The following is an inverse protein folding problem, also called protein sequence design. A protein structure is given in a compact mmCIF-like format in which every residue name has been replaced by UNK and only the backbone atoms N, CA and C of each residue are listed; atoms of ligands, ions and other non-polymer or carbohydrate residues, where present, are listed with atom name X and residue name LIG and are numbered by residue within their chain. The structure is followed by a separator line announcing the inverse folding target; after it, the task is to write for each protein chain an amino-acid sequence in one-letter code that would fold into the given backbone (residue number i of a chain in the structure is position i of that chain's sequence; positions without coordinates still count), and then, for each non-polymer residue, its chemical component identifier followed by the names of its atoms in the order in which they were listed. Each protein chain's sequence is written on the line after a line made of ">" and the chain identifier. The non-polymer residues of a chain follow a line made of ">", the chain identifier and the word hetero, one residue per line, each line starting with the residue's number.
data_IF_407192816477
#
_entry.id   IF_407192816477
#
_cell.length_a   1.000
_cell.length_b   1.000
_cell.length_c   1.000
_cell.angle_alpha   90.00
_cell.angle_beta   90.00
_cell.angle_gamma   90.00
#
_symmetry.space_group_name_H-M   'P 1'
#
loop_
_entity.id
_entity.type
_entity.pdbx_description
1 polymer ?
#
# COMPACT_ATOMS: atom_id res chain seq x y z
N UNK A 1 -30.95 -42.10 7.13
CA UNK A 1 -30.23 -40.65 8.05
C UNK A 1 -29.24 -40.03 7.76
N UNK A 2 -28.04 -40.85 7.81
CA UNK A 2 -26.94 -40.85 7.91
C UNK A 2 -25.85 -40.16 6.32
N UNK A 3 -26.72 -40.64 5.18
CA UNK A 3 -26.11 -40.31 3.56
C UNK A 3 -26.71 -38.75 3.81
N UNK A 4 -28.05 -38.49 4.26
CA UNK A 4 -28.84 -36.92 4.52
C UNK A 4 -27.92 -35.84 4.77
N UNK A 5 -27.30 -36.55 6.13
CA UNK A 5 -26.74 -35.43 7.21
C UNK A 5 -25.06 -35.04 6.32
N UNK A 6 -24.74 -36.55 5.75
CA UNK A 6 -23.55 -36.08 5.26
C UNK A 6 -23.35 -34.76 4.30
N UNK A 7 -24.63 -34.97 3.11
CA UNK A 7 -24.45 -34.16 2.04
C UNK A 7 -24.97 -32.68 2.31
N UNK A 8 -26.06 -32.50 3.24
CA UNK A 8 -26.15 -31.17 4.41
C UNK A 8 -24.98 -30.58 4.65
N UNK A 9 -23.92 -31.58 5.16
CA UNK A 9 -22.58 -30.94 6.02
C UNK A 9 -21.62 -30.56 4.73
N UNK A 10 -21.69 -31.51 4.01
CA UNK A 10 -20.65 -30.96 2.54
C UNK A 10 -21.02 -29.53 1.63
N UNK A 11 -22.43 -29.34 1.54
CA UNK A 11 -23.02 -28.15 1.08
C UNK A 11 -22.87 -27.30 1.78
N UNK A 12 -22.89 -26.96 3.29
CA UNK A 12 -23.21 -25.58 4.37
C UNK A 12 -21.37 -25.95 4.58
N UNK A 13 -20.28 -27.06 4.07
CA UNK A 13 -19.03 -26.56 3.49
C UNK A 13 -18.30 -25.95 2.74
N UNK A 14 -19.03 -26.09 1.39
CA UNK A 14 -18.97 -25.16 0.13
C UNK A 14 -19.41 -23.77 0.29
N UNK A 15 -20.18 -23.76 0.86
CA UNK A 15 -21.06 -22.38 1.22
C UNK A 15 -19.94 -21.35 1.75
N UNK A 16 -19.00 -21.84 2.65
CA UNK A 16 -18.23 -21.06 3.75
C UNK A 16 -16.91 -20.69 2.87
N UNK A 17 -16.45 -21.40 1.69
CA UNK A 17 -15.84 -21.33 1.23
C UNK A 17 -15.61 -19.97 0.33
N UNK A 18 -16.89 -19.36 -0.21
CA UNK A 18 -16.88 -18.17 -0.70
C UNK A 18 -15.96 -16.80 0.03
N UNK A 19 -14.52 -16.77 0.69
CA UNK A 19 -13.73 -15.99 1.04
C UNK A 19 -14.23 -15.13 0.51
N UNK A 20 -14.22 -13.62 1.38
CA UNK A 20 -14.41 -12.50 1.26
C UNK A 20 -12.77 -12.44 0.06
N UNK A 21 -12.93 -12.36 -1.02
CA UNK A 21 -11.65 -11.77 -1.65
C UNK A 21 -11.71 -10.32 -1.08
N UNK A 22 -10.61 -9.67 -0.75
CA UNK A 22 -10.29 -8.26 -0.53
C UNK A 22 -10.20 -7.86 -2.12
N UNK A 23 -11.08 -6.98 -2.30
CA UNK A 23 -11.03 -6.44 -3.76
C UNK A 23 -10.66 -4.72 -3.22
N UNK A 24 -9.35 -4.65 -3.85
CA UNK A 24 -8.84 -3.09 -3.66
C UNK A 24 -9.58 -2.40 -4.64
N UNK A 25 -10.08 -2.50 -5.50
CA UNK A 25 -10.35 -2.03 -6.80
C UNK A 25 -11.68 -1.20 -6.68
N UNK A 26 -11.65 0.09 -7.29
CA UNK A 26 -13.23 0.60 -7.04
C UNK A 26 -13.82 0.65 -7.74
N UNK A 27 -13.56 -0.63 -9.04
CA UNK A 27 -14.19 -0.74 -10.29
C UNK A 27 -14.29 -2.69 -10.91
N UNK A 28 -15.18 -2.63 -11.33
CA UNK A 28 -14.97 -4.62 -11.76
C UNK A 28 -13.20 -4.66 -11.91
N UNK A 29 -12.97 -5.29 -11.98
CA UNK A 29 -11.51 -6.14 -12.05
C UNK A 29 -11.20 -6.08 -13.51
N UNK A 30 -12.05 -6.82 -14.58
CA UNK A 30 -12.37 -7.24 -15.95
C UNK A 30 -12.53 -5.96 -16.54
N UNK A 31 -13.13 -5.15 -15.95
CA UNK A 31 -13.36 -3.40 -16.37
C UNK A 31 -11.60 -2.88 -16.56
N UNK A 32 -11.25 -3.05 -14.94
CA UNK A 32 -9.64 -2.24 -14.99
C UNK A 32 -8.88 -2.90 -15.97
N UNK A 33 -8.69 -4.13 -15.82
CA UNK A 33 -7.79 -5.02 -16.65
C UNK A 33 -7.54 -4.80 -18.36
N UNK A 34 -8.97 -4.59 -19.00
CA UNK A 34 -9.22 -3.87 -20.13
C UNK A 34 -8.82 -2.79 -20.55
N UNK A 35 -8.67 -1.31 -19.77
CA UNK A 35 -8.67 -0.21 -19.48
C UNK A 35 -7.11 0.14 -19.35
N UNK A 36 -6.65 -0.54 -18.03
CA UNK A 36 -5.63 -0.38 -17.88
C UNK A 36 -4.46 -1.46 -18.62
N UNK A 37 -3.98 -0.98 -19.73
CA UNK A 37 -2.47 -1.85 -20.64
C UNK A 37 -1.30 -1.48 -20.23
N UNK A 38 -1.09 0.02 -19.98
CA UNK A 38 -0.09 0.36 -19.73
C UNK A 38 -0.32 1.42 -18.67
N UNK A 39 0.52 0.91 -17.58
CA UNK A 39 0.54 2.29 -16.26
C UNK A 39 1.92 2.47 -15.76
N UNK A 40 1.59 4.11 -16.06
CA UNK A 40 2.56 5.01 -15.07
C UNK A 40 2.64 4.39 -13.96
N UNK A 41 4.16 4.29 -13.54
CA UNK A 41 4.47 4.76 -12.38
C UNK A 41 5.30 5.88 -12.11
N UNK A 42 4.11 6.81 -11.48
CA UNK A 42 5.18 8.27 -11.10
C UNK A 42 6.04 7.72 -9.55
N UNK A 43 7.29 9.50 -10.10
CA UNK A 43 8.20 8.77 -8.86
C UNK A 43 7.42 8.56 -7.06
N UNK A 44 7.31 8.28 -6.44
CA UNK A 44 7.12 8.03 -4.44
C UNK A 44 7.22 9.33 -4.14
N UNK A 45 6.10 9.74 -3.76
CA UNK A 45 5.82 11.02 -3.22
C UNK A 45 6.08 11.07 -1.92
N UNK A 46 6.59 12.06 -1.42
CA UNK A 46 6.55 12.82 -0.04
C UNK A 46 5.78 13.99 0.89
N UNK A 47 4.65 13.31 1.11
CA UNK A 47 3.92 14.64 1.87
C UNK A 47 4.52 14.97 3.33
N UNK A 48 5.44 16.06 3.09
CA UNK A 48 6.02 16.68 3.92
C UNK A 48 5.08 17.68 5.21
N UNK A 49 4.27 17.45 4.53
CA UNK A 49 2.66 18.46 5.23
C UNK A 49 1.92 17.72 5.91
N UNK A 50 2.05 16.14 5.95
CA UNK A 50 1.49 15.09 6.75
C UNK A 50 2.15 15.61 8.33
N UNK A 51 0.89 14.59 9.01
CA UNK A 51 1.36 14.77 10.17
C UNK A 51 2.71 14.11 10.74
N UNK A 52 3.82 14.44 10.67
CA UNK A 52 5.27 13.91 10.80
C UNK A 52 5.45 14.98 11.91
N UNK A 53 5.72 13.80 13.19
CA UNK A 53 6.17 14.61 14.65
C UNK A 53 7.51 14.64 14.83
N UNK A 54 8.31 13.95 13.92
CA UNK A 54 10.14 14.23 14.28
C UNK A 54 10.59 15.66 14.65
N UNK A 55 11.16 15.84 15.84
CA UNK A 55 11.83 16.77 15.82
C UNK A 55 12.98 17.32 14.78
N UNK A 56 13.17 16.02 14.11
CA UNK A 56 14.32 16.75 12.51
C UNK A 56 13.21 16.46 11.57
N UNK A 57 12.27 16.91 11.28
CA UNK A 57 11.81 16.90 10.45
C UNK A 57 11.45 16.80 8.94
N UNK A 58 13.24 18.03 9.12
CA UNK A 58 13.27 18.32 7.65
C UNK A 58 14.61 17.45 6.92
N UNK A 59 14.97 17.01 7.91
CA UNK A 59 16.19 15.84 7.21
C UNK A 59 15.17 14.31 7.43
N UNK A 60 14.55 14.31 8.10
CA UNK A 60 13.78 12.66 7.82
C UNK A 60 13.01 13.12 6.70
N UNK A 61 12.56 13.77 6.07
CA UNK A 61 11.81 14.16 4.93
C UNK A 61 12.85 13.79 3.98
N UNK A 62 14.09 14.38 3.91
CA UNK A 62 14.80 14.38 2.93
C UNK A 62 15.70 12.82 2.80
N UNK A 63 15.68 12.16 4.18
CA UNK A 63 16.12 10.87 4.02
C UNK A 63 15.18 9.59 3.53
N UNK A 64 13.92 10.25 3.70
CA UNK A 64 12.95 9.56 2.97
C UNK A 64 12.51 9.61 1.63
N UNK A 65 12.59 10.84 1.06
CA UNK A 65 13.08 11.17 -0.57
C UNK A 65 14.10 10.44 -1.10
N UNK A 66 15.24 10.59 -0.75
CA UNK A 66 16.29 9.48 -0.96
C UNK A 66 16.10 8.56 -0.93
N UNK A 67 15.56 7.91 -0.07
CA UNK A 67 15.38 6.35 -0.56
C UNK A 67 13.95 5.58 -1.14
N UNK A 68 13.22 6.39 -1.21
CA UNK A 68 12.01 6.52 -1.89
C UNK A 68 12.68 6.48 -3.85
N UNK A 69 13.72 7.74 -4.27
CA UNK A 69 14.28 7.37 -5.61
C UNK A 69 14.91 6.04 -5.34
N UNK A 70 15.90 5.28 -4.77
CA UNK A 70 16.81 4.30 -4.52
C UNK A 70 15.88 3.48 -4.68
N UNK A 71 14.42 3.39 -4.63
CA UNK A 71 13.51 1.85 -4.51
C UNK A 71 12.49 1.69 -5.71
N UNK A 72 12.15 3.05 -6.18
CA UNK A 72 11.47 3.12 -7.23
C UNK A 72 11.60 2.05 -8.46
N UNK A 73 12.49 1.66 -8.91
CA UNK A 73 12.89 0.58 -10.09
C UNK A 73 12.65 -0.38 -9.52
N UNK A 74 12.35 -1.13 -8.74
CA UNK A 74 11.98 -2.09 -7.51
C UNK A 74 10.46 -2.01 -7.70
N UNK A 75 9.65 -1.52 -7.36
CA UNK A 75 8.28 -1.29 -6.87
C UNK A 75 7.96 -1.58 -8.77
N UNK A 76 8.08 -0.63 -10.13
CA UNK A 76 8.25 -0.91 -11.58
C UNK A 76 8.63 -2.48 -11.75
N UNK A 77 9.91 -3.04 -11.40
CA UNK A 77 9.90 -4.55 -11.34
C UNK A 77 9.02 -5.32 -10.89
N UNK A 78 8.74 -5.42 -9.96
CA UNK A 78 7.24 -5.90 -8.84
C UNK A 78 6.30 -6.28 -9.80
N UNK A 79 5.82 -5.11 -10.21
CA UNK A 79 4.46 -4.83 -10.89
C UNK A 79 4.29 -5.65 -11.88
N UNK A 80 5.58 -5.39 -12.53
CA UNK A 80 6.00 -5.73 -13.91
C UNK A 80 5.79 -7.34 -13.79
N UNK A 81 5.91 -8.01 -12.97
CA UNK A 81 6.22 -9.49 -12.85
C UNK A 81 4.70 -9.57 -11.90
N UNK A 82 3.66 -9.33 -12.02
CA UNK A 82 2.37 -9.49 -11.64
C UNK A 82 1.51 -10.17 -12.89
N UNK A 83 2.06 -9.81 -14.37
CA UNK A 83 1.60 -9.91 -15.80
C UNK A 83 0.47 -9.47 -15.80
N UNK A 84 -0.54 -8.78 -14.99
CA UNK A 84 -1.30 -7.93 -15.16
C UNK A 84 -1.32 -6.81 -16.22
N UNK A 85 -0.47 -6.03 -16.66
CA UNK A 85 -0.09 -5.05 -17.21
C UNK A 85 1.03 -5.76 -18.91
N UNK A 86 0.36 -5.03 -19.55
CA UNK A 86 1.37 -5.25 -20.48
C UNK A 86 2.42 -4.37 -20.70
N UNK A 87 2.38 -3.49 -20.04
CA UNK A 87 3.69 -2.31 -19.74
C UNK A 87 3.89 -1.34 -18.35
N UNK A 88 4.73 -1.40 -17.98
CA UNK A 88 4.56 -0.76 -16.71
C UNK A 88 5.99 -0.04 -16.68
N UNK A 89 5.83 1.96 -17.15
CA UNK A 89 6.52 2.40 -16.63
C UNK A 89 7.11 3.59 -15.58
N UNK A 90 8.47 3.65 -15.14
CA UNK A 90 8.56 4.74 -14.17
C UNK A 90 8.58 6.33 -15.35
N UNK A 91 8.10 6.89 -14.51
CA UNK A 91 7.52 8.54 -14.84
C UNK A 91 9.19 9.06 -14.23
N UNK A 92 9.75 10.28 -15.49
CA UNK A 92 10.96 10.60 -15.20
C UNK A 92 10.72 12.00 -14.84
N UNK A 93 9.68 12.70 -14.05
CA UNK A 93 9.51 13.93 -13.56
C UNK A 93 9.88 13.91 -12.15
N UNK A 94 10.10 15.23 -11.56
CA UNK A 94 10.66 15.48 -10.79
C UNK A 94 9.74 15.16 -9.07
N UNK A 95 10.03 14.31 -8.39
CA UNK A 95 8.93 13.99 -6.95
C UNK A 95 8.33 15.39 -6.77
N UNK A 96 9.72 16.50 -6.27
CA UNK A 96 9.40 17.69 -5.45
C UNK A 96 8.23 18.56 -6.05
N UNK A 97 8.15 18.66 -7.41
CA UNK A 97 7.32 19.19 -8.67
C UNK A 97 6.25 18.99 -8.71
N UNK A 98 6.00 17.67 -9.20
CA UNK A 98 5.48 16.94 -9.63
C UNK A 98 3.95 16.99 -8.75
N UNK A 99 4.18 16.26 -6.92
CA UNK A 99 3.79 16.12 -6.11
C UNK A 99 2.78 17.35 -6.06
N UNK A 100 2.98 18.80 -5.93
CA UNK A 100 2.19 19.85 -5.33
C UNK A 100 1.58 20.40 -6.69
N UNK A 101 2.32 20.35 -7.80
CA UNK A 101 1.40 20.22 -9.17
C UNK A 101 0.27 19.35 -9.45
N UNK A 102 0.28 18.31 -8.94
CA UNK A 102 -1.00 17.11 -9.15
C UNK A 102 -1.60 16.90 -8.00
N UNK A 103 -1.50 17.38 -6.84
CA UNK A 103 -2.30 17.25 -5.70
C UNK A 103 -3.06 18.38 -5.58
N UNK A 104 -4.51 17.95 -5.79
CA UNK A 104 -5.72 19.28 -5.51
C UNK A 104 -5.79 19.40 -3.58
N UNK A 105 -6.00 18.30 -2.87
CA UNK A 105 -5.99 18.44 -1.59
C UNK A 105 -6.20 17.10 -1.14
N UNK A 106 -5.54 16.87 0.53
CA UNK A 106 -5.42 16.14 1.75
C UNK A 106 -6.90 16.06 2.37
N UNK A 107 -7.08 15.03 2.69
CA UNK A 107 -8.33 14.87 3.56
C UNK A 107 -7.73 13.52 5.11
N UNK A 108 -7.44 13.69 6.14
CA UNK A 108 -7.56 13.04 7.28
C UNK A 108 -9.27 12.47 7.10
N UNK A 109 -9.18 10.76 6.89
CA UNK A 109 -10.15 9.92 7.64
C UNK A 109 -9.95 9.29 8.85
N UNK A 110 -10.72 8.98 9.27
CA UNK A 110 -11.45 7.76 10.13
C UNK A 110 -12.46 6.63 10.33
N UNK A 111 -12.03 5.75 9.36
CA UNK A 111 -13.42 4.64 9.04
C UNK A 111 -12.86 3.88 9.48
N UNK A 112 -13.97 3.77 10.49
CA UNK A 112 -14.13 2.72 11.52
C UNK A 112 -13.23 2.62 12.56
N UNK A 113 -12.14 3.36 12.29
CA UNK A 113 -11.48 3.83 14.25
C UNK A 113 -9.81 3.36 13.19
N UNK A 114 -9.61 3.33 12.33
CA UNK A 114 -8.80 3.49 11.14
C UNK A 114 -8.61 5.12 10.27
N UNK A 115 -7.21 5.41 11.22
CA UNK A 115 -6.95 6.47 10.45
C UNK A 115 -6.11 6.55 9.44
N UNK A 116 -6.34 7.30 8.20
CA UNK A 116 -5.40 7.27 7.25
C UNK A 116 -5.69 8.84 6.41
N UNK A 117 -4.52 9.27 5.79
CA UNK A 117 -4.57 10.06 4.57
C UNK A 117 -5.12 10.10 3.59
N UNK A 118 -6.11 10.58 2.89
CA UNK A 118 -6.70 10.47 1.49
C UNK A 118 -6.20 11.52 0.53
N UNK A 119 -5.71 10.87 -0.73
CA UNK A 119 -5.15 12.10 -1.55
C UNK A 119 -5.96 12.34 -2.78
N UNK A 120 -6.26 13.97 -2.86
CA UNK A 120 -6.95 13.68 -4.31
C UNK A 120 -6.37 14.86 -5.24
N UNK A 121 -6.34 14.40 -6.35
CA UNK A 121 -5.17 14.73 -7.68
C UNK A 121 -6.48 15.46 -8.66
N UNK A 122 -5.74 16.99 -8.97
CA UNK A 122 -6.44 17.65 -10.33
C UNK A 122 -6.06 16.65 -11.44
N UNK A 123 -7.59 16.65 -12.02
CA UNK A 123 -7.71 15.56 -13.09
C UNK A 123 -7.56 16.63 -14.37
N UNK A 124 -7.09 17.61 -14.99
CA UNK A 124 -6.81 17.84 -15.56
C UNK A 124 -4.86 18.34 -15.91
N UNK A 125 -4.24 17.88 -14.61
CA UNK A 125 -2.92 17.63 -14.82
C UNK A 125 -2.52 16.25 -14.67
N UNK A 126 -3.25 15.37 -14.02
CA UNK A 126 -3.31 13.80 -14.86
C UNK A 126 -3.69 13.67 -15.87
N UNK A 127 -4.40 14.31 -16.65
CA UNK A 127 -4.58 14.13 -17.87
C UNK A 127 -3.74 14.46 -18.46
N UNK A 128 -2.79 15.43 -18.71
CA UNK A 128 -1.62 15.55 -19.72
C UNK A 128 -0.64 14.97 -18.88
N UNK A 129 -0.25 14.82 -17.58
CA UNK A 129 0.65 13.72 -17.39
C UNK A 129 0.74 12.43 -18.19
N UNK A 130 -1.00 11.96 -18.06
CA UNK A 130 -1.10 10.45 -19.20
C UNK A 130 -0.93 10.61 -20.79
N UNK A 131 -1.27 12.15 -21.16
CA UNK A 131 -1.24 11.92 -22.68
C UNK A 131 0.71 12.18 -22.58
N UNK A 132 1.49 12.96 -22.07
CA UNK A 132 2.10 13.30 -22.45
C UNK A 132 3.46 11.57 -22.25
N UNK A 133 2.90 10.68 -21.21
CA UNK A 133 3.90 9.39 -21.20
C UNK A 133 2.74 8.45 -21.91
N UNK A 134 2.08 8.68 -22.58
CA UNK A 134 1.17 7.31 -23.12
C UNK A 134 0.97 6.58 -22.70
N UNK A 135 0.17 6.67 -21.28
CA UNK A 135 0.09 5.42 -20.05
C UNK A 135 -1.86 5.51 -20.07
N UNK A 136 -2.02 4.53 -20.00
CA UNK A 136 -4.10 4.22 -19.95
C UNK A 136 -4.10 4.65 -18.48
N UNK A 137 -2.84 4.54 -17.34
CA UNK A 137 -3.68 5.22 -15.78
C UNK A 137 -1.67 5.38 -15.14
N UNK A 138 -2.18 6.21 -14.22
CA UNK A 138 -0.42 6.61 -13.35
C UNK A 138 -0.82 5.68 -11.79
N UNK A 139 0.47 4.66 -11.36
CA UNK A 139 0.04 5.29 -9.88
C UNK A 139 0.48 6.04 -9.68
N UNK A 140 -0.09 6.76 -7.96
CA UNK A 140 0.74 7.52 -7.32
C UNK A 140 1.22 6.65 -6.21
N UNK A 141 2.22 6.80 -5.29
CA UNK A 141 2.53 6.68 -3.93
C UNK A 141 3.03 7.60 -3.20
N UNK A 142 2.44 7.73 -1.97
CA UNK A 142 3.04 8.75 -1.18
C UNK A 142 3.10 8.19 0.08
N UNK A 143 4.41 8.59 0.32
CA UNK A 143 4.51 8.35 1.76
C UNK A 143 4.34 9.75 2.78
N UNK A 144 3.84 9.44 3.94
CA UNK A 144 3.06 10.38 4.73
C UNK A 144 3.33 9.79 5.59
N UNK A 145 3.45 11.40 6.86
CA UNK A 145 2.78 10.92 8.67
C UNK A 145 1.39 10.88 9.27
N UNK A 146 1.87 9.84 10.08
CA UNK A 146 0.17 9.38 10.69
C UNK A 146 0.45 9.25 12.14
N UNK A 147 -0.20 10.06 13.16
CA UNK A 147 -0.29 9.86 14.45
C UNK A 147 -1.37 8.87 14.46
N UNK A 148 -1.53 7.45 15.87
CA UNK A 148 -2.58 7.09 16.27
C UNK A 148 -2.21 6.46 17.30
N UNK A 149 -3.35 6.41 18.69
CA UNK A 149 -3.22 5.66 20.02
C UNK A 149 -2.58 4.28 19.94
N UNK A 150 -2.10 3.70 20.47
CA UNK A 150 -1.63 2.43 20.58
C UNK A 150 -1.08 2.07 21.83
N UNK A 151 -1.66 0.87 22.43
CA UNK A 151 -1.54 0.47 23.43
C UNK A 151 -0.29 -1.12 23.22
N UNK A 152 0.89 -0.42 24.25
CA UNK A 152 1.46 -1.47 24.22
C UNK A 152 1.82 -2.26 25.51
N UNK A 153 1.91 -3.88 25.38
CA UNK A 153 1.62 -3.88 26.83
C UNK A 153 3.18 -4.48 27.23
N UNK A 154 3.58 -4.42 28.27
CA UNK A 154 4.72 -4.79 29.17
C UNK A 154 4.57 -6.16 29.27
N UNK A 155 5.92 -7.55 29.66
CA UNK A 155 6.49 -8.62 28.65
C UNK A 155 5.53 -9.46 29.32
N UNK A 156 4.65 -9.50 30.47
CA UNK A 156 3.96 -10.14 31.75
C UNK A 156 2.70 -9.74 31.13
N UNK A 157 2.20 -9.08 30.20
CA UNK A 157 1.00 -8.44 30.02
C UNK A 157 -0.09 -7.96 31.08
N UNK A 158 0.44 -7.60 32.10
CA UNK A 158 -0.33 -7.13 33.37
C UNK A 158 -0.34 -5.78 33.34
N UNK A 159 0.46 -4.87 32.59
CA UNK A 159 0.50 -3.63 32.64
C UNK A 159 0.97 -3.12 30.91
N UNK A 160 0.25 -1.69 30.62
CA UNK A 160 0.04 -1.37 29.48
C UNK A 160 0.21 -0.05 29.47
N UNK A 161 1.13 0.88 28.50
CA UNK A 161 1.42 2.51 28.09
C UNK A 161 0.20 2.02 26.84
N UNK A 162 -0.27 3.66 26.67
CA UNK A 162 -1.23 3.78 25.59
C UNK A 162 -0.51 5.42 25.45
N UNK A 163 -0.21 5.79 24.30
CA UNK A 163 0.57 6.68 23.99
C UNK A 163 -0.02 6.92 22.37
N UNK A 164 0.18 7.96 22.09
CA UNK A 164 -0.29 8.38 20.62
C UNK A 164 1.50 8.53 19.96
N UNK A 165 1.74 7.56 19.29
CA UNK A 165 3.13 6.86 18.35
C UNK A 165 2.56 7.38 16.79
N UNK A 166 3.84 7.87 16.16
CA UNK A 166 4.02 8.47 15.13
C UNK A 166 4.46 7.74 14.38
N UNK A 167 3.61 7.23 12.99
CA UNK A 167 4.22 6.75 11.68
C UNK A 167 4.38 7.46 10.48
N UNK A 168 5.42 6.65 9.88
CA UNK A 168 5.31 7.04 7.95
C UNK A 168 4.36 5.84 7.35
N UNK A 169 3.68 6.68 6.72
CA UNK A 169 2.60 5.27 6.19
C UNK A 169 2.60 5.39 4.77
N UNK A 170 2.69 4.39 3.82
CA UNK A 170 2.42 4.44 2.71
C UNK A 170 0.91 4.38 2.00
N UNK A 171 0.60 5.22 1.46
CA UNK A 171 -0.63 5.43 0.36
C UNK A 171 -0.49 5.18 -1.13
N UNK A 172 -1.26 4.13 -1.38
CA UNK A 172 -1.00 4.67 -3.20
C UNK A 172 -2.26 4.17 -4.20
N UNK A 173 -2.34 5.17 -5.31
CA UNK A 173 -3.39 5.28 -6.25
C UNK A 173 -2.86 5.08 -7.45
N UNK A 174 -3.92 4.28 -8.17
CA UNK A 174 -4.07 4.05 -9.38
C UNK A 174 -4.85 4.90 -9.88
N UNK A 175 -4.92 5.88 -10.75
CA UNK A 175 -5.77 7.27 -11.37
C UNK A 175 -6.13 7.06 -12.56
N UNK A 176 -7.24 7.59 -13.16
CA UNK A 176 -7.23 7.01 -14.99
C UNK A 176 -6.97 9.08 -15.01
N UNK A 177 -6.96 9.25 -16.37
CA UNK A 177 -7.04 10.66 -16.91
C UNK A 177 -8.28 11.73 -16.34
N UNK A 178 -9.07 11.06 -15.75
CA UNK A 178 -10.52 11.36 -15.51
C UNK A 178 -10.72 12.30 -13.78
N UNK A 179 -9.41 11.26 -13.37
CA UNK A 179 -9.03 11.69 -11.88
C UNK A 179 -9.86 10.75 -11.13
N UNK A 180 -10.40 9.87 -12.18
CA UNK A 180 -11.18 8.21 -11.25
C UNK A 180 -9.76 7.06 -10.44
N UNK A 181 -9.94 6.86 -9.07
CA UNK A 181 -9.63 6.57 -8.45
C UNK A 181 -10.10 4.87 -8.99
N UNK A 182 -9.10 4.31 -9.47
CA UNK A 182 -9.48 2.34 -9.97
C UNK A 182 -9.17 2.11 -8.92
N UNK A 183 -8.03 1.62 -8.00
CA UNK A 183 -7.16 0.72 -7.72
C UNK A 183 -7.05 1.72 -6.51
N UNK A 184 -7.02 1.55 -5.07
CA UNK A 184 -6.19 2.04 -4.12
C UNK A 184 -5.88 1.20 -2.89
N UNK A 185 -4.36 1.69 -2.22
CA UNK A 185 -3.83 0.92 -1.32
C UNK A 185 -3.36 1.65 0.06
N UNK A 186 -3.96 1.52 1.46
CA UNK A 186 -4.80 0.35 1.41
C UNK A 186 -6.51 0.86 1.03
N UNK A 187 -7.16 0.01 0.60
CA UNK A 187 -8.68 0.35 0.63
C UNK A 187 -9.21 -0.50 1.88
N UNK A 188 -9.67 0.84 2.59
CA UNK A 188 -10.54 0.83 3.85
C UNK A 188 -11.66 0.62 3.87
N UNK A 189 -12.54 0.49 2.50
CA UNK A 189 -13.78 0.19 2.67
C UNK A 189 -13.92 -1.36 3.04
N UNK A 190 -13.17 -2.20 3.04
CA UNK A 190 -13.56 -3.66 3.40
C UNK A 190 -12.61 -4.01 4.57
N UNK A 191 -12.66 -3.49 4.82
CA UNK A 191 -11.80 -3.36 6.17
C UNK A 191 -10.59 -4.36 6.60
N UNK A 192 -9.74 -3.68 5.86
CA UNK A 192 -8.24 -4.35 5.77
C UNK A 192 -7.80 -4.20 7.18
N UNK A 193 -7.67 -4.68 7.53
CA UNK A 193 -6.95 -4.76 9.27
C UNK A 193 -5.03 -4.61 8.96
N UNK A 194 -5.08 -4.84 8.05
CA UNK A 194 -3.02 -4.42 7.84
C UNK A 194 -2.99 -2.58 7.55
N UNK A 195 -2.50 -1.91 8.28
CA UNK A 195 -2.25 -0.54 7.89
C UNK A 195 -0.35 -0.49 7.48
N UNK A 196 -0.57 -0.06 6.26
CA UNK A 196 0.71 -0.10 5.17
C UNK A 196 1.72 1.09 6.52
N UNK A 197 2.19 0.54 7.30
CA UNK A 197 3.37 0.89 7.86
C UNK A 197 5.06 1.08 7.17
N UNK A 198 5.44 1.95 6.86
CA UNK A 198 6.07 2.28 6.61
C UNK A 198 7.45 1.55 7.44
N UNK A 199 7.51 2.84 8.34
CA UNK A 199 8.03 2.61 9.53
C UNK A 199 7.79 3.34 11.43
N UNK A 200 7.82 2.84 12.14
CA UNK A 200 7.57 3.71 13.05
C UNK A 200 8.76 4.83 13.93
N UNK A 201 8.26 5.90 13.74
CA UNK A 201 9.28 7.15 14.01
C UNK A 201 9.86 7.16 15.39
N UNK A 202 8.88 6.23 16.49
CA UNK A 202 9.09 6.39 17.78
C UNK A 202 9.20 5.26 18.40
N UNK A 203 10.37 5.22 19.53
CA UNK A 203 10.60 3.55 20.33
C UNK A 203 9.26 2.89 20.90
N UNK A 204 9.03 2.14 21.09
CA UNK A 204 7.94 1.64 21.55
C UNK A 204 8.22 1.34 23.29
N UNK A 205 9.11 2.05 23.55
CA UNK A 205 9.67 2.36 25.03
C UNK A 205 8.79 2.38 26.79
N UNK A 206 8.48 0.74 26.30
CA UNK A 206 7.85 0.62 27.79
C UNK A 206 8.47 0.35 29.45
N UNK A 207 8.67 1.68 29.69
CA UNK A 207 9.30 1.63 31.61
C UNK A 207 8.35 1.10 32.54
N UNK A 208 7.89 0.15 32.76
CA UNK A 208 7.18 0.37 33.53
C UNK A 208 7.35 1.11 35.23
N UNK A 209 8.57 1.13 35.63
CA UNK A 209 8.61 2.01 36.50
C UNK A 209 8.20 3.57 36.45
N UNK A 210 8.82 3.82 35.13
CA UNK A 210 8.02 5.08 34.98
C UNK A 210 6.34 5.07 34.43
N UNK A 211 5.67 4.22 34.08
CA UNK A 211 4.55 4.68 33.99
C UNK A 211 3.93 4.31 35.10
N UNK A 212 4.07 3.22 36.54
CA UNK A 212 3.62 3.77 37.48
C UNK A 212 3.97 5.04 38.13
N UNK A 213 4.89 6.19 37.66
CA UNK A 213 5.32 6.65 38.27
C UNK A 213 4.55 8.54 37.69
N UNK A 214 4.09 8.31 36.40
CA UNK A 214 3.23 9.56 35.97
C UNK A 214 2.60 8.90 34.68
N UNK A 215 1.34 9.40 34.73
CA UNK A 215 0.77 9.60 33.29
C UNK A 215 0.93 10.04 32.10
N UNK A 216 2.01 10.24 32.59
CA UNK A 216 2.92 11.34 30.98
C UNK A 216 3.76 10.57 30.64
N UNK A 217 3.79 9.04 29.93
CA UNK A 217 5.29 8.72 29.43
C UNK A 217 5.81 9.50 28.07
N UNK A 218 6.81 9.96 27.90
CA UNK A 218 7.21 11.04 26.94
C UNK A 218 7.77 9.57 25.93
N UNK A 219 7.27 9.79 24.71
CA UNK A 219 7.57 8.20 23.82
C UNK A 219 9.00 8.99 23.15
N UNK A 220 10.32 8.45 23.20
CA UNK A 220 11.23 8.95 22.70
C UNK A 220 11.39 8.50 20.83
N UNK A 221 11.49 9.78 20.07
CA UNK A 221 11.71 9.72 18.98
C UNK A 221 13.09 8.73 18.78
N UNK A 222 12.98 8.36 17.22
CA UNK A 222 14.27 7.74 17.07
C UNK A 222 15.22 8.70 16.50
N UNK A 223 16.60 8.34 16.37
CA UNK A 223 17.29 9.39 15.36
C UNK A 223 17.49 9.56 14.41
N UNK A 224 17.82 10.32 13.66
CA UNK A 224 18.33 10.05 11.52
C UNK A 224 19.29 8.86 11.88
N UNK A 225 20.16 8.86 12.62
CA UNK A 225 21.43 7.95 11.93
C UNK A 225 20.66 6.29 12.84
N UNK A 226 19.50 6.23 13.28
CA UNK A 226 18.80 5.02 13.68
C UNK A 226 17.90 4.92 12.28
N UNK A 227 17.19 5.66 11.94
CA UNK A 227 16.31 5.46 10.96
C UNK A 227 16.81 5.02 9.68
N UNK A 228 18.28 6.39 9.33
CA UNK A 228 18.54 5.63 8.14
C UNK A 228 19.59 4.47 8.06
N UNK A 229 19.62 3.68 9.03
CA UNK A 229 20.16 2.36 8.81
C UNK A 229 19.07 1.52 9.05
N UNK A 230 18.03 1.94 9.47
CA UNK A 230 16.86 1.02 9.43
C UNK A 230 16.48 0.78 7.55
N UNK A 231 16.83 2.01 7.15
CA UNK A 231 16.16 2.18 5.70
C UNK A 231 16.99 1.78 4.64
N UNK A 232 18.41 1.41 5.20
CA UNK A 232 19.78 0.99 4.61
C UNK A 232 19.87 -0.78 4.86
N UNK A 233 18.78 -1.05 5.39
CA UNK A 233 18.79 -2.63 5.69
C UNK A 233 18.50 -3.17 4.68
N UNK A 234 19.45 -3.69 3.71
CA UNK A 234 19.27 -4.44 2.57
C UNK A 234 19.02 -6.43 2.97
N UNK A 235 17.99 -6.60 1.87
CA UNK A 235 17.70 -8.49 2.16
C UNK A 235 18.40 -8.67 0.30
N UNK A 236 19.42 -9.78 0.35
CA UNK A 236 19.45 -10.28 -1.23
C UNK A 236 18.13 -10.92 -1.65
N UNK A 237 17.51 -10.92 -2.36
CA UNK A 237 16.39 -11.23 -3.03
C UNK A 237 16.69 -12.50 -4.10
N UNK A 238 16.97 -13.80 -4.05
CA UNK A 238 16.93 -14.31 -4.82
C UNK A 238 16.78 -13.86 -6.33
N UNK A 239 17.98 -13.37 -7.08
CA UNK A 239 18.20 -13.33 -8.29
C UNK A 239 17.07 -11.74 -8.77
N UNK A 240 17.32 -10.88 -7.82
CA UNK A 240 17.38 -9.29 -7.68
C UNK A 240 18.73 -8.88 -7.14
N UNK A 241 18.45 -7.60 -7.10
CA UNK A 241 19.26 -6.66 -6.59
C UNK A 241 19.16 -6.38 -5.33
N UNK A 242 19.99 -5.98 -4.82
CA UNK A 242 19.58 -5.49 -2.93
C UNK A 242 18.61 -4.40 -3.04
N UNK A 243 17.70 -4.67 -2.24
CA UNK A 243 16.51 -4.02 -1.73
C UNK A 243 16.16 -3.99 -0.48
N UNK A 244 16.54 -2.57 -0.48
CA UNK A 244 15.52 -2.03 1.06
C UNK A 244 14.35 -3.48 1.93
N UNK A 245 14.11 -3.95 2.80
CA UNK A 245 13.62 -4.72 3.37
C UNK A 245 12.13 -4.21 3.46
N UNK A 246 12.21 -2.60 4.06
CA UNK A 246 10.92 -1.70 4.36
C UNK A 246 10.41 -1.93 2.90
N UNK A 247 10.80 -1.30 1.62
CA UNK A 247 10.32 -1.01 0.76
C UNK A 247 9.57 -2.59 0.04
N UNK A 248 10.78 -3.55 0.03
CA UNK A 248 10.13 -4.49 -0.54
C UNK A 248 9.18 -5.48 0.05
N UNK A 249 8.85 -5.30 1.56
CA UNK A 249 7.70 -5.63 2.02
C UNK A 249 6.03 -5.13 1.37
N UNK A 250 6.21 -3.67 1.31
CA UNK A 250 5.06 -2.73 1.12
C UNK A 250 4.71 -3.25 -0.59
N UNK A 251 5.86 -3.40 -1.70
CA UNK A 251 6.02 -3.16 -2.81
C UNK A 251 5.11 -4.90 -2.79
N UNK A 252 6.06 -5.71 -2.34
CA UNK A 252 5.32 -7.32 -2.11
C UNK A 252 4.00 -7.36 -2.09
N UNK A 253 3.74 -6.37 -1.08
CA UNK A 253 2.11 -6.56 -0.60
C UNK A 253 1.00 -5.59 -2.06
N UNK A 254 1.46 -4.65 -2.29
CA UNK A 254 0.75 -4.19 -3.34
C UNK A 254 0.73 -5.01 -4.44
N UNK A 255 1.86 -5.37 -5.23
CA UNK A 255 2.28 -6.34 -6.46
C UNK A 255 1.14 -7.73 -5.66
N UNK A 256 0.92 -8.22 -5.01
CA UNK A 256 -0.11 -9.52 -4.69
C UNK A 256 -1.30 -9.33 -5.06
N UNK A 257 -1.66 -7.78 -4.43
CA UNK A 257 -3.00 -7.52 -4.41
C UNK A 257 -3.20 -7.35 -6.14
N UNK A 258 -2.61 -7.18 -7.07
CA UNK A 258 -2.89 -6.62 -8.59
C UNK A 258 -2.36 -8.24 -9.17
N UNK A 259 -1.90 -9.03 -8.64
CA UNK A 259 -2.05 -10.40 -9.43
C UNK A 259 -3.66 -10.98 -10.10
N UNK A 260 -2.96 -11.31 -11.45
CA UNK A 260 -4.19 -12.16 -11.85
C UNK A 260 -5.30 -13.25 -11.42
N UNK A 261 -6.13 -13.52 -11.10
CA UNK A 261 -6.81 -14.45 -10.23
C UNK A 261 -6.87 -15.38 -11.20
N UNK A 262 -5.95 -16.72 -10.54
CA UNK A 262 -5.56 -18.21 -11.21
C UNK A 262 -6.61 -18.57 -10.71
N UNK A 263 -7.11 -19.49 -11.74
CA UNK A 263 -8.22 -20.59 -11.73
C UNK A 263 -7.27 -21.82 -11.11
N UNK A 264 -8.02 -22.36 -10.22
CA UNK A 264 -8.09 -23.60 -9.41
C UNK A 264 -6.84 -24.84 -10.29
N UNK A 265 -6.63 -24.48 -11.57
CA UNK A 265 -5.78 -25.04 -12.22
C UNK A 265 -4.63 -24.20 -12.88
N UNK A 266 -4.42 -23.27 -12.24
CA UNK A 266 -3.46 -22.43 -12.73
C UNK A 266 -3.10 -22.03 -13.68
N UNK A 267 -4.24 -21.87 -14.99
CA UNK A 267 -4.72 -20.91 -16.30
C UNK A 267 -5.20 -19.45 -15.63
N UNK A 268 -4.86 -18.46 -16.61
CA UNK A 268 -6.05 -17.15 -16.13
C UNK A 268 -7.44 -17.22 -16.65
N UNK A 269 -8.15 -16.97 -15.87
CA UNK A 269 -10.04 -17.26 -15.66
C UNK A 269 -10.62 -16.78 -16.98
N UNK A 270 -10.13 -15.96 -18.10
CA UNK A 270 -10.30 -15.30 -19.25
C UNK A 270 -10.06 -16.44 -20.29
N UNK A 271 -8.84 -17.61 -20.16
CA UNK A 271 -8.74 -18.24 -21.64
C UNK A 271 -10.02 -19.63 -21.35
N UNK A 272 -10.72 -19.92 -20.71
CA UNK A 272 -11.69 -20.64 -20.46
C UNK A 272 -12.81 -20.45 -21.45
N UNK A 273 -13.05 -18.98 -21.51
CA UNK A 273 -14.25 -18.45 -22.35
C UNK A 273 -14.19 -18.71 -23.88
N UNK A 274 -12.82 -18.58 -24.42
CA UNK A 274 -12.81 -18.47 -25.83
C UNK A 274 -12.89 -19.91 -26.69
N UNK A 275 -12.34 -21.13 -25.60
CA UNK A 275 -12.70 -22.63 -26.57
C UNK A 275 -13.84 -23.25 -26.54
N UNK A 276 -15.28 -22.49 -25.62
CA UNK A 276 -16.88 -22.78 -25.96
C UNK A 276 -16.86 -22.51 -27.21
N UNK A 277 -16.42 -21.85 -27.70
CA UNK A 277 -17.38 -21.38 -28.80
C UNK A 277 -16.61 -21.91 -30.60
N UNK A 278 -15.65 -22.49 -30.65
CA UNK A 278 -14.84 -22.82 -31.61
C UNK A 278 -15.99 -24.45 -32.03
N UNK A 279 -16.31 -24.86 -31.36
CA UNK A 279 -17.47 -26.62 -31.81
C UNK A 279 -18.19 -26.78 -31.62
N UNK A 280 -18.97 -25.75 -32.89
CA UNK A 280 -20.12 -26.37 -33.23
C UNK A 280 -20.21 -25.36 -34.19
N UNK A 281 -19.70 -25.80 -35.33
CA UNK A 281 -20.73 -25.77 -36.93
C UNK A 281 -20.06 -26.97 -37.31
#
# INVERSE_FOLDING_TARGET
>A
MHTVFRSVLLLTLSLLTFGCAQNFYNVPRDVYEKQVRTLGVAPIFVDGDSDIRHPEKEALVNLVRENNRKNEKELVAQLRETGTYFAVRLLEDDADQLFPTLLSRREKRDDAGVKYNKYFFKPEELKSLLAKNGVDAIMLVTVNGLTRPEKIYSSNLLSYLESDYNYLAVSAQIVDAQGNTLWEYPNFRQHSLSYPMLFALQYPDFDEAKANESNNVEVRFKTIPGIARAFAKMEATQGKGQVSVLYDNIFSDMASLQQPERNLFGGRKDEGKEQKGAGQK
#
